data_IF_185003043545
#
_entry.id   IF_185003043545
#
_cell.length_a   1.000
_cell.length_b   1.000
_cell.length_c   1.000
_cell.angle_alpha   90.00
_cell.angle_beta   90.00
_cell.angle_gamma   90.00
#
_symmetry.space_group_name_H-M   'P 1'
#
loop_
_entity.id
_entity.type
_entity.pdbx_description
1 polymer ?
#
# COMPACT_ATOMS: atom_id res chain seq x y z
N UNK A 1 4.49 15.50 -16.42
CA UNK A 1 3.71 13.92 -16.65
C UNK A 1 2.93 13.88 -15.41
N UNK A 2 2.04 13.60 -15.33
CA UNK A 2 1.24 13.57 -14.16
C UNK A 2 1.07 11.60 -14.35
N UNK A 3 0.18 10.99 -13.22
CA UNK A 3 -0.31 9.60 -13.00
C UNK A 3 -1.21 9.24 -13.33
N UNK A 4 -1.50 7.87 -13.89
CA UNK A 4 -2.52 7.50 -14.07
C UNK A 4 -3.78 7.07 -13.01
N UNK A 5 -2.93 6.42 -11.71
CA UNK A 5 -2.80 5.73 -10.78
C UNK A 5 -2.10 6.42 -9.61
N UNK A 6 -3.27 6.93 -8.27
CA UNK A 6 -2.02 7.35 -7.20
C UNK A 6 -2.64 5.86 -6.24
N UNK A 7 -1.59 5.38 -5.22
CA UNK A 7 -2.08 4.59 -4.29
C UNK A 7 -1.70 5.09 -3.15
N UNK A 8 -2.82 5.77 -2.32
CA UNK A 8 -2.79 5.72 -0.91
C UNK A 8 -2.37 5.03 0.24
N UNK A 9 -1.06 4.78 1.08
CA UNK A 9 -0.90 3.68 0.98
C UNK A 9 0.03 3.92 2.83
N UNK A 10 -0.33 5.42 2.99
CA UNK A 10 0.64 5.94 4.20
C UNK A 10 0.05 5.95 5.45
N UNK A 11 -2.09 6.19 5.32
CA UNK A 11 -2.70 6.17 6.70
C UNK A 11 -2.89 7.39 7.40
N UNK A 12 -1.99 8.53 6.52
CA UNK A 12 -1.85 9.51 6.65
C UNK A 12 -2.59 10.43 5.65
N UNK A 13 -3.66 10.38 5.39
CA UNK A 13 -4.29 10.85 4.11
C UNK A 13 -4.44 12.28 4.09
N UNK A 14 -4.77 12.77 5.44
CA UNK A 14 -4.72 14.49 5.62
C UNK A 14 -3.61 15.26 5.37
N UNK A 15 -2.39 14.04 5.35
CA UNK A 15 -1.37 15.25 4.77
C UNK A 15 -0.82 14.58 3.47
N UNK A 16 -0.90 13.71 3.23
CA UNK A 16 -0.65 13.41 1.87
C UNK A 16 -1.29 13.78 0.48
N UNK A 17 -2.35 13.94 1.07
CA UNK A 17 -3.60 14.10 0.08
C UNK A 17 -3.83 15.36 -0.97
N UNK A 18 -3.14 16.68 -0.31
CA UNK A 18 -2.95 18.12 -1.07
C UNK A 18 -2.21 17.62 -1.81
N UNK A 19 -1.07 17.03 -1.58
CA UNK A 19 0.25 16.69 -2.83
C UNK A 19 0.12 15.70 -3.76
N UNK A 20 -1.04 14.92 -3.44
CA UNK A 20 -1.65 14.17 -4.69
C UNK A 20 -2.62 15.03 -5.80
N UNK A 21 -3.52 15.93 -4.76
CA UNK A 21 -4.27 16.89 -5.89
C UNK A 21 -3.34 17.68 -6.66
N UNK A 22 -2.95 17.97 -6.08
CA UNK A 22 -1.55 19.44 -6.64
C UNK A 22 -1.08 18.46 -7.58
N UNK A 23 -0.24 17.06 -7.68
CA UNK A 23 0.21 16.33 -8.72
C UNK A 23 -0.78 15.94 -9.85
N UNK A 24 -1.81 15.85 -9.56
CA UNK A 24 -3.21 15.53 -10.74
C UNK A 24 -3.60 16.98 -11.12
N UNK A 25 -3.62 17.64 -10.86
CA UNK A 25 -3.91 19.73 -11.41
C UNK A 25 -2.85 19.63 -12.27
N UNK A 26 -1.70 19.76 -11.54
CA UNK A 26 -0.51 20.45 -12.87
C UNK A 26 0.06 19.38 -13.96
N UNK A 27 -0.04 17.94 -13.46
CA UNK A 27 -0.06 16.95 -14.37
C UNK A 27 -0.74 17.17 -15.65
N UNK A 28 -0.46 16.84 -17.29
CA UNK A 28 -0.98 16.71 -17.98
C UNK A 28 -2.43 15.67 -18.59
N UNK A 29 -1.80 14.65 -17.70
CA UNK A 29 -2.81 13.54 -17.61
C UNK A 29 -4.13 13.93 -17.42
N UNK A 30 -5.09 12.79 -17.81
CA UNK A 30 -6.84 13.28 -17.71
C UNK A 30 -6.98 11.81 -16.64
N UNK A 31 -8.33 11.48 -16.36
CA UNK A 31 -8.93 10.37 -15.31
C UNK A 31 -7.89 9.65 -14.54
N UNK A 32 -7.45 10.55 -13.89
CA UNK A 32 -6.47 9.57 -12.78
C UNK A 32 -7.30 9.01 -11.93
N UNK A 33 -6.82 8.01 -11.17
CA UNK A 33 -7.57 7.41 -10.15
C UNK A 33 -6.82 7.51 -8.70
N UNK A 34 -7.07 7.82 -7.57
CA UNK A 34 -6.80 7.69 -6.36
C UNK A 34 -7.18 6.72 -5.45
N UNK A 35 -6.50 5.47 -5.31
CA UNK A 35 -7.00 4.68 -4.53
C UNK A 35 -6.65 4.23 -3.60
N UNK A 36 -7.35 4.59 -2.49
CA UNK A 36 -7.11 4.57 -1.09
C UNK A 36 -7.13 2.81 -0.28
N UNK A 37 -6.14 2.81 0.46
CA UNK A 37 -5.67 1.36 0.74
C UNK A 37 -5.49 1.28 2.31
N UNK A 38 -5.08 2.05 2.89
CA UNK A 38 -4.46 2.15 3.88
C UNK A 38 -5.51 3.04 5.24
N UNK A 39 -5.56 2.58 6.48
CA UNK A 39 -6.70 2.65 7.41
C UNK A 39 -6.10 4.45 7.78
N UNK A 40 -7.09 5.61 7.84
CA UNK A 40 -6.81 6.81 8.57
C UNK A 40 -7.75 7.32 9.49
N UNK A 41 -7.62 7.56 10.59
CA UNK A 41 -8.30 7.99 11.83
C UNK A 41 -9.24 9.35 11.30
N UNK A 42 -8.29 10.10 10.94
CA UNK A 42 -8.49 11.38 9.97
C UNK A 42 -9.34 11.58 9.02
N UNK A 43 -10.11 12.63 8.87
CA UNK A 43 -10.71 12.25 7.96
C UNK A 43 -9.78 13.39 6.22
N UNK A 44 -9.85 12.78 5.32
CA UNK A 44 -9.20 13.21 3.81
C UNK A 44 -10.25 14.32 3.23
N UNK A 45 -8.91 15.35 3.51
CA UNK A 45 -9.60 16.53 2.73
C UNK A 45 -9.51 16.04 0.85
N UNK A 46 -10.03 16.45 0.22
CA UNK A 46 -10.79 16.52 -0.96
C UNK A 46 -11.38 17.83 -1.30
N UNK A 47 -10.66 18.31 -2.38
CA UNK A 47 -10.82 19.31 -3.13
C UNK A 47 -11.71 18.87 -4.98
N UNK A 48 -12.95 18.96 -4.68
CA UNK A 48 -13.94 18.76 -5.32
C UNK A 48 -13.80 19.00 -6.84
N UNK A 49 -13.16 19.84 -7.30
CA UNK A 49 -12.92 21.25 -8.41
C UNK A 49 -11.54 20.35 -9.23
N UNK A 50 -10.90 19.55 -8.92
CA UNK A 50 -9.64 18.89 -9.23
C UNK A 50 -10.55 17.61 -9.82
N UNK A 51 -11.18 17.06 -8.83
CA UNK A 51 -11.96 15.96 -9.93
C UNK A 51 -12.83 16.00 -11.12
N UNK A 52 -13.19 16.87 -11.31
CA UNK A 52 -14.26 18.00 -12.00
C UNK A 52 -13.21 18.46 -13.38
N UNK A 53 -12.66 18.93 -13.42
CA UNK A 53 -11.58 19.82 -14.32
C UNK A 53 -10.57 18.95 -14.93
N UNK A 54 -9.84 17.99 -13.92
CA UNK A 54 -8.75 16.63 -14.59
C UNK A 54 -9.35 15.19 -15.09
N UNK A 55 -10.80 15.32 -14.39
CA UNK A 55 -11.82 14.04 -14.50
C UNK A 55 -11.48 13.09 -13.83
N UNK A 56 -11.02 13.20 -12.59
CA UNK A 56 -10.12 12.29 -11.62
C UNK A 56 -11.28 11.67 -11.28
N UNK A 57 -10.65 10.40 -10.62
CA UNK A 57 -11.65 9.70 -9.33
C UNK A 57 -11.37 9.22 -8.64
N UNK A 58 -12.27 8.81 -7.49
CA UNK A 58 -11.51 8.04 -6.01
C UNK A 58 -12.14 6.90 -5.58
N UNK A 59 -11.24 6.20 -5.73
CA UNK A 59 -12.23 4.66 -4.93
C UNK A 59 -11.27 4.06 -3.69
N UNK A 60 -11.99 3.79 -3.07
CA UNK A 60 -11.45 3.18 -1.27
C UNK A 60 -11.27 1.49 -1.68
N UNK A 61 -10.21 0.74 -1.24
CA UNK A 61 -10.52 -0.89 -1.57
C UNK A 61 -9.65 -1.27 -0.19
N UNK A 62 -10.35 -2.46 0.25
CA UNK A 62 -10.15 -2.99 1.06
C UNK A 62 -10.10 -4.47 1.18
N UNK A 63 -9.47 -5.18 2.26
CA UNK A 63 -9.41 -6.80 1.30
C UNK A 63 -8.78 -7.54 0.57
N UNK A 64 -9.12 -8.46 0.42
CA UNK A 64 -8.11 -8.95 -0.59
C UNK A 64 -8.99 -10.38 -1.89
N UNK A 65 -9.56 -10.61 -0.79
CA UNK A 65 -10.58 -12.21 -1.46
C UNK A 65 -11.20 -11.65 -2.62
N UNK A 66 -11.89 -12.85 -3.14
CA UNK A 66 -12.83 -12.69 -4.43
C UNK A 66 -12.06 -12.58 -6.09
N UNK A 67 -12.75 -12.28 -7.10
CA UNK A 67 -12.20 -11.79 -8.06
C UNK A 67 -10.86 -12.79 -8.63
N UNK A 68 -10.94 -13.80 -8.28
CA UNK A 68 -9.45 -14.20 -8.66
C UNK A 68 -8.23 -13.77 -8.03
N UNK A 69 -8.52 -13.00 -6.94
CA UNK A 69 -6.92 -12.00 -6.85
C UNK A 69 -5.84 -13.17 -6.35
N UNK A 70 -6.16 -14.28 -5.44
CA UNK A 70 -5.16 -15.15 -4.94
C UNK A 70 -4.44 -15.92 -5.89
N UNK A 71 -5.34 -16.85 -6.75
CA UNK A 71 -4.12 -17.64 -7.99
C UNK A 71 -3.62 -16.91 -8.81
N UNK A 72 -3.85 -14.98 -9.36
CA UNK A 72 -3.38 -14.70 -10.30
C UNK A 72 -2.37 -13.57 -9.60
N UNK A 73 -2.01 -13.50 -8.18
CA UNK A 73 -1.23 -12.90 -7.61
C UNK A 73 0.12 -14.58 -7.47
N UNK A 74 -0.63 -15.93 -6.98
CA UNK A 74 0.27 -17.16 -7.19
C UNK A 74 1.44 -17.21 -8.38
N UNK A 75 0.52 -17.04 -9.70
CA UNK A 75 0.55 -16.83 -11.30
C UNK A 75 1.53 -15.87 -11.65
N UNK A 76 1.92 -15.16 -10.72
CA UNK A 76 2.36 -13.65 -11.43
C UNK A 76 3.83 -13.91 -10.28
N UNK A 77 4.08 -14.61 -9.48
CA UNK A 77 4.85 -14.84 -8.29
C UNK A 77 5.38 -16.19 -9.26
N UNK A 78 5.08 -16.99 -9.16
CA UNK A 78 5.14 -18.25 -10.04
C UNK A 78 6.18 -17.83 -11.58
N UNK A 79 5.93 -16.58 -12.09
CA UNK A 79 6.49 -16.12 -13.23
C UNK A 79 7.40 -15.36 -13.20
N UNK A 80 7.78 -15.28 -12.07
CA UNK A 80 8.58 -14.23 -11.78
C UNK A 80 8.67 -12.83 -10.88
N UNK A 81 7.19 -12.76 -10.31
CA UNK A 81 7.52 -11.55 -9.50
C UNK A 81 8.22 -12.04 -7.84
N UNK A 82 8.97 -11.89 -7.63
CA UNK A 82 9.50 -12.54 -6.05
C UNK A 82 9.17 -11.47 -5.13
N UNK A 83 8.41 -12.06 -4.13
CA UNK A 83 8.52 -11.14 -3.00
C UNK A 83 9.14 -11.09 -1.94
N UNK A 84 10.00 -12.24 -2.15
CA UNK A 84 10.26 -12.42 -0.52
C UNK A 84 11.52 -11.51 -0.26
N UNK A 85 12.12 -11.01 -1.67
CA UNK A 85 12.76 -9.54 -1.09
C UNK A 85 12.43 -8.69 0.06
N UNK A 86 11.12 -8.46 0.11
CA UNK A 86 10.43 -7.72 1.42
C UNK A 86 10.88 -8.34 2.62
N UNK A 87 11.12 -9.33 2.80
CA UNK A 87 11.08 -10.23 4.23
C UNK A 87 12.83 -9.69 4.33
N UNK A 88 12.77 -8.99 5.70
CA UNK A 88 13.74 -8.27 6.27
C UNK A 88 14.30 -9.14 7.28
N UNK A 89 13.43 -9.88 8.11
CA UNK A 89 14.07 -10.53 9.08
C UNK A 89 13.44 -11.92 9.61
N UNK A 90 13.93 -13.41 9.38
CA UNK A 90 13.28 -14.51 9.62
C UNK A 90 13.55 -15.07 11.25
N UNK A 91 12.30 -15.22 12.23
CA UNK A 91 12.41 -15.84 13.29
C UNK A 91 11.04 -16.95 13.42
N UNK A 92 11.58 -18.01 14.80
CA UNK A 92 10.59 -18.75 15.38
C UNK A 92 9.65 -18.05 15.67
N UNK A 93 8.82 -19.49 16.37
CA UNK A 93 7.46 -18.93 17.16
C UNK A 93 7.54 -18.17 18.95
N UNK A 94 8.82 -18.62 19.01
CA UNK A 94 9.25 -18.08 20.57
C UNK A 94 9.55 -16.68 20.56
N UNK A 95 9.61 -16.20 19.08
CA UNK A 95 10.98 -15.06 19.02
C UNK A 95 9.52 -13.68 18.93
N UNK A 96 8.39 -14.50 18.21
CA UNK A 96 7.53 -12.96 17.83
C UNK A 96 7.04 -12.42 19.14
N UNK A 97 6.89 -12.68 20.68
CA UNK A 97 6.32 -11.33 21.42
C UNK A 97 7.91 -10.17 21.43
N UNK A 98 8.90 -10.50 21.34
CA UNK A 98 9.78 -9.30 21.13
C UNK A 98 9.88 -8.76 19.61
N UNK A 99 9.44 -9.46 18.88
CA UNK A 99 9.78 -8.73 17.67
C UNK A 99 8.12 -8.12 17.19
N UNK A 100 6.98 -8.39 17.50
CA UNK A 100 6.27 -7.87 18.21
C UNK A 100 6.42 -5.92 18.74
N UNK A 101 6.94 -6.19 19.58
CA UNK A 101 7.69 -5.09 20.52
C UNK A 101 8.54 -3.97 19.69
N UNK A 102 9.37 -4.79 19.00
CA UNK A 102 10.49 -4.19 17.99
C UNK A 102 9.99 -3.35 16.69
N UNK A 103 9.22 -3.83 16.73
CA UNK A 103 8.13 -2.90 15.33
C UNK A 103 7.58 -2.10 15.57
N UNK A 104 7.32 -1.84 16.69
CA UNK A 104 7.16 -0.40 17.22
C UNK A 104 7.75 0.55 17.18
N UNK A 105 9.18 0.48 17.09
CA UNK A 105 10.21 1.89 17.49
C UNK A 105 11.10 1.41 16.19
N UNK A 106 11.45 0.13 16.09
CA UNK A 106 12.73 -0.03 14.77
C UNK A 106 12.00 0.56 13.61
N UNK A 107 12.31 1.00 12.27
CA UNK A 107 12.40 1.67 10.92
C UNK A 107 13.11 1.17 10.08
N UNK A 108 13.90 -0.02 10.31
CA UNK A 108 14.65 -0.71 9.49
C UNK A 108 14.40 -2.04 9.09
N UNK A 109 13.23 -2.44 10.06
CA UNK A 109 12.61 -3.57 9.50
C UNK A 109 11.05 -3.52 9.27
N UNK A 110 10.98 -4.08 8.19
CA UNK A 110 9.78 -3.85 6.95
C UNK A 110 8.89 -4.94 7.68
N UNK A 111 9.23 -6.34 7.51
CA UNK A 111 8.42 -7.31 7.39
C UNK A 111 8.88 -8.57 7.76
N UNK A 112 8.81 -8.80 8.92
CA UNK A 112 8.99 -10.13 9.68
C UNK A 112 8.85 -10.80 9.64
N UNK A 113 9.40 -12.24 8.94
CA UNK A 113 8.54 -13.94 8.93
C UNK A 113 8.84 -14.95 9.75
N UNK A 114 7.90 -15.11 10.63
CA UNK A 114 7.67 -16.63 10.83
C UNK A 114 8.22 -17.85 10.37
N UNK A 115 9.12 -18.29 10.73
CA UNK A 115 9.31 -19.92 10.21
C UNK A 115 8.82 -20.93 10.82
N UNK A 116 8.05 -21.82 11.30
CA UNK A 116 7.59 -22.49 12.18
C UNK A 116 8.63 -24.19 12.70
N UNK A 117 9.74 -24.15 11.59
CA UNK A 117 10.31 -25.31 10.86
C UNK A 117 11.27 -24.97 10.96
N UNK A 118 12.45 -24.64 11.36
CA UNK A 118 14.13 -24.36 10.51
C UNK A 118 14.66 -25.94 10.25
N UNK A 119 14.73 -26.00 8.87
CA UNK A 119 15.87 -26.97 8.76
C UNK A 119 16.98 -26.97 8.86
N UNK A 120 17.35 -27.84 9.64
CA UNK A 120 19.10 -27.41 10.20
C UNK A 120 20.43 -27.17 9.14
#
# INVERSE_FOLDING_TARGET
>A
MGAKLYLEASGLSHLVYPDIEKAIWEGTQLNSVVVVVARSDAKMPVFGEVYQVRRASLVGSQGHSGHGNFPRAISAMATGMDMTAMITKKISLEEVPENLKLLQTDKEEGKITVLPWREN
#
